data_IF_118731159482
#
_entry.id   IF_118731159482
#
_cell.length_a   1.000
_cell.length_b   1.000
_cell.length_c   1.000
_cell.angle_alpha   90.00
_cell.angle_beta   90.00
_cell.angle_gamma   90.00
#
_symmetry.space_group_name_H-M   'P 1'
#
loop_
_entity.id
_entity.type
_entity.pdbx_description
1 polymer ?
#
# COMPACT_ATOMS: atom_id res chain seq x y z
N UNK A 1 -15.43 -4.24 8.83
CA UNK A 1 -15.31 -4.23 7.51
C UNK A 1 -15.07 -5.26 7.13
N UNK A 2 -16.19 -6.25 6.61
CA UNK A 2 -16.27 -7.85 6.40
C UNK A 2 -14.75 -8.47 5.91
N UNK A 3 -13.90 -7.99 4.97
CA UNK A 3 -12.95 -8.35 4.52
C UNK A 3 -11.85 -8.67 5.57
N UNK A 4 -11.31 -7.58 6.54
CA UNK A 4 -11.14 -7.93 7.89
C UNK A 4 -11.55 -8.92 8.71
N UNK A 5 -13.14 -9.48 8.92
CA UNK A 5 -13.30 -10.33 9.47
C UNK A 5 -13.34 -11.50 9.33
N UNK A 6 -13.54 -11.93 7.69
CA UNK A 6 -14.16 -12.83 6.96
C UNK A 6 -13.02 -13.09 5.76
N UNK A 7 -12.14 -12.43 5.59
CA UNK A 7 -11.23 -12.55 4.32
C UNK A 7 -11.87 -12.59 3.33
N UNK A 8 -11.02 -12.46 2.30
CA UNK A 8 -11.95 -12.18 0.67
C UNK A 8 -12.69 -13.06 0.52
N UNK A 9 -12.31 -14.50 0.36
CA UNK A 9 -14.02 -15.75 0.17
C UNK A 9 -15.01 -15.42 0.77
N UNK A 10 -14.90 -15.37 2.58
CA UNK A 10 -15.98 -15.43 3.33
C UNK A 10 -16.91 -14.12 3.34
N UNK A 11 -16.30 -13.07 2.33
CA UNK A 11 -17.13 -12.20 2.53
C UNK A 11 -18.04 -12.09 0.76
N UNK A 12 -19.34 -11.87 0.64
CA UNK A 12 -19.88 -11.70 -0.52
C UNK A 12 -20.44 -10.41 -0.58
N UNK A 13 -21.22 -10.09 -1.94
CA UNK A 13 -21.67 -8.55 -2.42
C UNK A 13 -22.85 -8.67 -1.23
N UNK A 14 -24.03 -9.43 -1.36
CA UNK A 14 -24.54 -9.48 -0.73
C UNK A 14 -24.63 -9.10 1.09
N UNK A 15 -23.53 -9.53 1.36
CA UNK A 15 -23.01 -9.59 2.83
C UNK A 15 -22.53 -8.31 3.06
N UNK A 16 -21.93 -7.95 2.15
CA UNK A 16 -21.50 -6.26 2.47
C UNK A 16 -22.78 -5.26 2.63
N UNK A 17 -23.51 -5.87 1.67
CA UNK A 17 -24.90 -4.68 1.58
C UNK A 17 -25.81 -5.05 2.87
N UNK A 18 -25.58 -5.77 3.10
CA UNK A 18 -26.89 -6.53 4.29
C UNK A 18 -25.82 -5.28 6.08
N UNK A 19 -24.46 -5.95 5.89
CA UNK A 19 -23.96 -4.58 6.81
C UNK A 19 -23.94 -3.21 6.96
N UNK A 20 -23.75 -2.57 5.33
CA UNK A 20 -24.26 -1.38 5.13
C UNK A 20 -25.30 -0.97 5.26
N UNK A 21 -26.64 -1.56 5.31
CA UNK A 21 -27.99 -1.61 5.31
C UNK A 21 -28.22 -1.06 3.82
N UNK A 22 -27.50 -1.46 2.74
CA UNK A 22 -28.12 -0.84 1.70
C UNK A 22 -28.84 -2.16 0.68
N UNK A 23 -29.09 -1.92 -0.57
CA UNK A 23 -29.91 -2.97 -1.40
C UNK A 23 -28.53 -3.50 -2.52
N UNK A 24 -28.08 -4.80 -2.29
CA UNK A 24 -27.26 -4.76 -2.77
C UNK A 24 -27.15 -4.71 -4.08
N UNK A 25 -28.10 -4.08 -5.24
CA UNK A 25 -28.62 -3.72 -6.57
C UNK A 25 -27.56 -2.39 -6.57
N UNK A 26 -27.45 -1.47 -5.54
CA UNK A 26 -26.58 -0.26 -4.91
C UNK A 26 -25.19 -1.04 -5.25
N UNK A 27 -24.78 -1.79 -4.37
CA UNK A 27 -23.19 -1.93 -4.66
C UNK A 27 -23.05 -2.42 -5.86
N UNK A 28 -23.43 -3.24 -6.51
CA UNK A 28 -23.05 -4.00 -8.02
C UNK A 28 -23.34 -2.16 -8.70
N UNK A 29 -24.33 -1.68 -8.83
CA UNK A 29 -24.26 0.20 -9.78
C UNK A 29 -22.90 0.41 -9.52
N UNK A 30 -22.28 0.64 -8.41
CA UNK A 30 -21.23 1.48 -7.69
C UNK A 30 -19.83 1.01 -8.03
N UNK A 31 -20.21 -0.51 -7.52
CA UNK A 31 -18.57 -1.32 -7.66
C UNK A 31 -18.45 -2.74 -8.56
N UNK A 32 -19.75 -2.86 -9.34
CA UNK A 32 -19.96 -3.55 -9.95
C UNK A 32 -19.46 -5.15 -9.99
N UNK A 33 -18.87 -5.20 -8.95
CA UNK A 33 -18.30 -6.52 -8.17
C UNK A 33 -17.64 -6.59 -7.14
N UNK A 34 -17.20 -7.70 -6.51
CA UNK A 34 -16.85 -7.82 -4.62
C UNK A 34 -15.37 -7.39 -5.01
N UNK A 35 -14.66 -7.82 -6.60
CA UNK A 35 -13.59 -6.86 -6.43
C UNK A 35 -13.24 -5.54 -6.67
N UNK A 36 -14.34 -4.79 -7.40
CA UNK A 36 -14.72 -3.30 -7.30
C UNK A 36 -14.57 -3.22 -5.39
N UNK A 37 -15.28 -3.49 -4.70
CA UNK A 37 -15.83 -3.38 -3.11
C UNK A 37 -14.02 -3.40 -2.67
N UNK A 38 -13.23 -4.22 -2.92
CA UNK A 38 -12.42 -4.77 -2.24
C UNK A 38 -11.15 -3.46 -3.26
N UNK A 39 -10.74 -3.04 -4.42
CA UNK A 39 -10.39 -1.96 -4.71
C UNK A 39 -10.74 -0.97 -4.23
N UNK A 40 -12.01 -0.08 -4.13
CA UNK A 40 -12.21 0.65 -3.38
C UNK A 40 -11.82 0.55 -1.53
N UNK A 41 -11.63 -0.13 -1.24
CA UNK A 41 -11.94 -0.50 0.29
C UNK A 41 -9.89 -0.30 0.54
N UNK A 42 -9.15 -0.52 -0.55
CA UNK A 42 -7.70 -0.56 -0.42
C UNK A 42 -7.39 1.01 -0.62
N UNK A 43 -8.09 1.39 -2.16
CA UNK A 43 -8.03 3.29 -1.67
C UNK A 43 -8.17 4.18 -1.06
N UNK A 44 -9.70 3.79 -0.53
CA UNK A 44 -10.07 4.21 1.09
C UNK A 44 -8.90 4.11 2.18
N UNK A 45 -8.34 2.67 2.34
CA UNK A 45 -7.75 2.72 3.43
C UNK A 45 -6.35 3.71 3.21
N UNK A 46 -5.59 3.31 2.12
CA UNK A 46 -4.18 4.29 1.37
C UNK A 46 -4.58 5.44 1.23
N UNK A 47 -5.19 6.06 0.32
CA UNK A 47 -5.57 7.60 0.42
C UNK A 47 -4.91 8.30 -1.03
N UNK A 48 -3.99 7.00 -1.74
CA UNK A 48 -3.08 7.24 -2.62
C UNK A 48 -3.65 8.00 -3.51
N UNK A 49 -4.34 8.20 -3.82
CA UNK A 49 -4.93 9.89 -4.71
C UNK A 49 -4.52 10.98 -4.21
N UNK A 50 -4.92 11.19 -2.67
CA UNK A 50 -4.57 12.70 -2.09
C UNK A 50 -2.96 12.04 -1.46
N UNK A 51 -2.31 11.12 -1.09
CA UNK A 51 -0.90 11.08 -0.54
C UNK A 51 0.21 11.56 -1.55
N UNK A 52 -0.02 10.94 -2.81
CA UNK A 52 0.92 10.84 -3.73
C UNK A 52 0.89 12.50 -3.82
N UNK A 53 -0.08 13.39 -4.43
CA UNK A 53 0.30 14.54 -4.81
C UNK A 53 0.92 15.43 -3.64
N UNK A 54 0.56 15.46 -2.28
CA UNK A 54 1.12 15.98 -1.46
C UNK A 54 2.51 15.36 -0.87
N UNK A 55 2.65 13.99 -1.45
CA UNK A 55 3.92 13.44 -1.18
C UNK A 55 4.84 14.31 -2.01
N UNK A 56 4.89 14.24 -3.37
CA UNK A 56 5.56 14.79 -4.40
C UNK A 56 5.24 16.63 -4.12
N UNK A 57 4.70 17.46 -3.45
CA UNK A 57 4.34 18.00 -3.60
C UNK A 57 5.84 19.37 -3.56
N UNK A 58 6.81 18.96 -3.02
CA UNK A 58 8.03 19.85 -2.70
C UNK A 58 9.27 18.93 -3.51
N UNK A 59 9.29 17.82 -4.06
CA UNK A 59 9.80 17.78 -4.95
C UNK A 59 10.46 15.73 -4.37
N UNK A 60 11.48 15.50 -5.40
CA UNK A 60 12.51 14.53 -4.78
C UNK A 60 13.14 14.12 -3.38
N UNK A 61 13.14 15.83 -3.20
CA UNK A 61 14.26 16.19 -2.07
C UNK A 61 13.55 16.16 -0.81
N UNK A 62 14.11 14.88 0.31
CA UNK A 62 13.87 14.65 1.03
C UNK A 62 12.53 14.08 1.13
N UNK A 63 12.02 13.56 0.07
CA UNK A 63 10.89 12.70 -0.23
C UNK A 63 10.92 11.41 0.41
N UNK A 64 12.26 10.75 0.87
CA UNK A 64 12.32 9.41 1.87
C UNK A 64 11.91 9.48 2.58
N UNK A 65 11.47 10.65 3.50
CA UNK A 65 11.39 10.96 5.20
C UNK A 65 10.06 11.23 5.10
N UNK A 66 9.67 12.00 4.17
CA UNK A 66 7.85 12.41 4.03
C UNK A 66 7.19 11.35 3.71
N UNK A 67 7.94 10.33 2.74
CA UNK A 67 7.32 9.02 2.61
C UNK A 67 7.08 8.38 3.86
N UNK A 68 7.97 7.75 4.44
CA UNK A 68 7.96 7.35 5.32
C UNK A 68 7.29 7.54 6.80
N UNK A 69 7.02 8.78 6.92
CA UNK A 69 6.50 9.40 7.88
C UNK A 69 4.68 9.18 7.65
N UNK A 70 4.61 10.04 6.40
CA UNK A 70 3.16 9.36 5.40
C UNK A 70 2.80 7.33 5.70
N UNK A 71 3.73 7.18 5.68
CA UNK A 71 3.77 5.80 5.57
C UNK A 71 3.14 5.02 7.27
N UNK A 72 3.70 5.55 8.37
CA UNK A 72 3.77 5.21 9.76
C UNK A 72 2.26 5.91 10.28
N UNK A 73 1.98 7.39 9.62
CA UNK A 73 0.86 8.24 10.10
C UNK A 73 -0.18 6.86 9.35
N UNK A 74 -0.15 6.56 8.34
CA UNK A 74 -1.47 5.36 8.19
C UNK A 74 -1.43 4.02 8.83
N UNK A 75 -0.44 3.68 9.18
CA UNK A 75 0.12 1.85 9.52
C UNK A 75 -0.80 2.19 11.28
N UNK A 76 -0.02 2.92 11.79
CA UNK A 76 -0.11 3.31 12.99
C UNK A 76 -1.99 3.99 13.59
N UNK A 77 -2.62 4.01 12.48
CA UNK A 77 -4.15 4.30 12.60
C UNK A 77 -4.55 2.57 12.90
N UNK A 78 -5.33 2.68 13.47
CA UNK A 78 -5.43 0.87 14.17
C UNK A 78 -6.54 0.34 13.02
N UNK A 79 -7.34 1.19 12.41
CA UNK A 79 -8.55 0.99 11.80
C UNK A 79 -8.14 0.63 10.72
N UNK A 80 -7.35 1.30 9.93
CA UNK A 80 -6.76 1.16 8.83
C UNK A 80 -5.22 0.18 8.82
N UNK A 81 -4.62 -0.02 9.27
CA UNK A 81 -4.13 -1.26 9.64
C UNK A 81 -4.92 -2.07 10.21
N UNK A 82 -5.88 -2.22 10.64
CA UNK A 82 -6.42 -3.86 10.47
C UNK A 82 -7.45 -4.51 9.33
N UNK A 83 -7.36 -2.68 8.13
CA UNK A 83 -7.90 -3.06 6.88
C UNK A 83 -7.01 -3.72 6.42
N UNK A 84 -5.82 -3.24 5.94
CA UNK A 84 -4.52 -3.67 5.39
C UNK A 84 -4.00 -4.69 5.86
N UNK A 85 -3.40 -4.93 6.39
CA UNK A 85 -3.48 -6.67 7.57
C UNK A 85 -4.53 -7.31 6.83
N UNK A 86 -6.04 -6.86 6.42
CA UNK A 86 -6.36 -8.20 6.07
C UNK A 86 -6.99 -8.52 4.67
N UNK A 87 -6.24 -7.56 4.06
CA UNK A 87 -6.17 -7.13 2.45
C UNK A 87 -4.84 -8.30 2.23
N UNK A 88 -3.68 -7.90 2.90
CA UNK A 88 -2.44 -8.93 2.48
C UNK A 88 -3.05 -10.23 3.21
N UNK A 89 -3.55 -10.82 4.28
CA UNK A 89 -3.92 -12.18 4.67
C UNK A 89 -4.84 -12.47 3.51
N UNK A 90 -5.61 -11.67 2.75
CA UNK A 90 -6.54 -12.34 1.90
C UNK A 90 -5.72 -12.23 0.22
N UNK A 91 -4.69 -11.51 0.03
CA UNK A 91 -4.22 -11.55 -1.09
C UNK A 91 -3.15 -13.16 -1.13
N UNK A 92 -2.63 -13.34 0.34
CA UNK A 92 -1.80 -14.51 0.29
C UNK A 92 -2.78 -15.94 0.10
N UNK A 93 -3.90 -15.74 0.22
CA UNK A 93 -4.95 -16.93 0.61
C UNK A 93 -5.69 -17.44 -1.40
N UNK A 94 -5.35 -16.24 -1.90
CA UNK A 94 -6.62 -16.34 -3.28
C UNK A 94 -5.70 -15.96 -4.11
N UNK A 95 -5.75 -16.40 -5.49
CA UNK A 95 -4.79 -15.63 -6.61
C UNK A 95 -5.68 -14.68 -7.40
N UNK A 96 -6.96 -14.29 -7.24
CA UNK A 96 -7.65 -13.73 -7.37
C UNK A 96 -7.49 -11.85 -6.49
N UNK A 97 -7.32 -12.39 -5.28
CA UNK A 97 -6.72 -10.73 -4.69
C UNK A 97 -5.87 -10.77 -4.66
N UNK A 98 -4.28 -11.92 -4.98
CA UNK A 98 -3.21 -11.57 -5.27
C UNK A 98 -3.34 -10.52 -6.95
N UNK A 99 -3.89 -11.16 -7.84
CA UNK A 99 -4.05 -10.56 -9.26
C UNK A 99 -4.12 -8.86 -8.83
N UNK A 100 -5.37 -8.46 -8.06
CA UNK A 100 -5.80 -7.08 -7.42
C UNK A 100 -5.11 -6.48 -7.39
N UNK A 101 -4.51 -7.34 -5.74
CA UNK A 101 -3.29 -6.28 -4.80
C UNK A 101 -2.18 -5.94 -5.89
N UNK A 102 -1.94 -6.54 -6.53
CA UNK A 102 -0.95 -6.72 -8.00
C UNK A 102 -0.63 -5.33 -9.00
N UNK A 103 -2.16 -5.64 -9.33
CA UNK A 103 -2.56 -4.34 -10.25
C UNK A 103 -2.60 -3.01 -9.37
N UNK A 104 -3.21 -2.77 -7.99
CA UNK A 104 -3.79 -1.88 -7.37
C UNK A 104 -1.88 -1.08 -6.88
N UNK A 105 -0.90 -2.13 -6.50
CA UNK A 105 0.21 -1.84 -6.14
C UNK A 105 1.09 -1.36 -7.70
N UNK A 106 1.20 -2.30 -8.33
CA UNK A 106 1.86 -1.66 -10.25
C UNK A 106 1.57 -0.47 -10.31
N UNK A 107 -0.20 0.01 -10.34
CA UNK A 107 -0.54 1.34 -11.21
C UNK A 107 -0.80 2.11 -10.30
N UNK A 108 -1.58 2.23 -9.40
CA UNK A 108 -1.31 2.85 -7.81
C UNK A 108 -0.45 3.62 -7.48
N UNK A 109 0.38 2.56 -7.23
CA UNK A 109 1.65 2.87 -5.84
C UNK A 109 2.75 3.02 -6.87
N UNK A 110 3.35 2.19 -7.56
CA UNK A 110 4.50 2.18 -8.22
C UNK A 110 4.46 3.22 -10.01
N UNK A 111 3.51 2.99 -10.30
CA UNK A 111 2.84 3.50 -11.44
C UNK A 111 2.93 5.11 -11.43
N UNK A 112 2.61 5.45 -10.24
CA UNK A 112 2.82 7.16 -10.19
C UNK A 112 4.06 7.61 -9.21
N UNK A 113 4.35 6.84 -8.23
CA UNK A 113 5.73 7.24 -8.15
C UNK A 113 7.02 7.00 -8.87
N UNK A 114 6.83 6.29 -9.86
CA UNK A 114 7.60 6.47 -11.03
C UNK A 114 7.54 7.44 -11.92
N UNK A 115 6.24 7.75 -12.29
CA UNK A 115 6.22 9.28 -12.88
C UNK A 115 6.75 10.25 -12.67
N UNK A 116 6.74 10.28 -11.19
CA UNK A 116 7.99 11.23 -10.66
C UNK A 116 9.02 11.56 -10.44
N UNK A 117 9.70 10.47 -11.12
CA UNK A 117 11.46 10.02 -11.16
C UNK A 117 11.92 10.40 -12.46
N UNK A 118 12.23 11.47 -12.31
CA UNK A 118 13.48 12.03 -13.58
C UNK A 118 14.69 11.21 -13.67
N UNK A 119 14.68 9.31 -13.70
CA UNK A 119 15.72 9.31 -13.67
C UNK A 119 15.54 7.78 -14.61
N UNK A 120 16.83 7.44 -15.27
CA UNK A 120 16.68 5.87 -15.32
C UNK A 120 15.86 5.12 -14.48
N UNK A 121 15.30 4.08 -15.35
CA UNK A 121 14.86 2.30 -14.39
C UNK A 121 13.63 3.36 -13.04
N UNK A 122 13.00 3.71 -13.95
CA UNK A 122 12.26 4.62 -12.73
C UNK A 122 11.27 3.84 -12.28
N UNK A 123 10.47 2.85 -13.07
CA UNK A 123 9.55 2.07 -12.04
C UNK A 123 10.41 0.58 -11.42
N UNK A 124 11.55 0.39 -12.29
CA UNK A 124 12.61 -0.10 -11.04
C UNK A 124 12.50 0.41 -9.50
N UNK A 125 12.98 1.84 -9.63
CA UNK A 125 13.16 2.72 -8.69
C UNK A 125 12.14 2.59 -7.44
N UNK A 126 10.61 3.01 -8.16
CA UNK A 126 10.08 2.89 -7.48
C UNK A 126 9.42 1.61 -6.63
N UNK A 127 9.73 0.39 -7.52
CA UNK A 127 9.44 -0.76 -7.10
C UNK A 127 10.69 -1.23 -5.87
N UNK A 128 11.53 -0.88 -5.92
CA UNK A 128 12.79 -0.90 -4.83
C UNK A 128 12.09 -0.09 -3.49
N UNK A 129 11.50 0.65 -3.48
CA UNK A 129 11.09 1.75 -2.72
C UNK A 129 9.96 0.81 -1.77
N UNK A 130 9.28 0.20 -2.75
CA UNK A 130 7.71 -0.61 -2.21
C UNK A 130 8.40 -1.71 -1.51
N UNK A 131 9.26 -2.63 -2.14
CA UNK A 131 9.62 -3.75 -1.61
C UNK A 131 10.20 -3.71 0.12
N UNK A 132 10.91 -2.30 0.28
CA UNK A 132 11.08 -1.91 1.81
C UNK A 132 10.41 -1.67 2.44
N UNK A 133 8.57 -1.14 1.96
CA UNK A 133 7.42 -0.57 3.03
C UNK A 133 6.89 -2.13 2.84
N UNK A 134 6.77 -3.33 2.04
CA UNK A 134 6.07 -4.27 1.96
C UNK A 134 7.21 -5.12 3.23
N UNK A 135 8.51 -5.08 3.13
CA UNK A 135 9.49 -5.66 4.21
C UNK A 135 9.03 -5.17 5.43
N UNK A 136 8.94 -3.77 5.89
CA UNK A 136 8.59 -3.17 6.56
C UNK A 136 7.35 -3.56 7.50
N UNK A 137 6.42 -3.21 6.56
CA UNK A 137 4.64 -4.46 7.07
C UNK A 137 5.04 -5.42 7.41
N UNK A 138 5.43 -6.70 6.45
CA UNK A 138 5.75 -7.64 7.17
C UNK A 138 6.47 -7.76 8.47
N UNK A 139 7.52 -7.03 8.63
CA UNK A 139 8.49 -7.52 9.93
C UNK A 139 7.85 -6.83 11.21
N UNK A 140 7.66 -5.69 11.31
CA UNK A 140 6.59 -4.65 12.18
C UNK A 140 5.38 -5.09 12.67
N UNK A 141 4.11 -5.72 11.96
CA UNK A 141 2.98 -5.42 11.77
C UNK A 141 2.47 -6.54 11.94
N UNK A 142 2.71 -7.28 10.93
CA UNK A 142 2.37 -8.95 11.00
C UNK A 142 3.31 -9.93 11.50
N UNK A 143 4.44 -10.08 10.82
CA UNK A 143 5.23 -11.31 11.90
C UNK A 143 5.68 -10.57 13.30
N UNK A 144 5.71 -9.57 13.63
CA UNK A 144 6.33 -8.62 14.46
C UNK A 144 7.57 -9.34 15.25
N UNK A 145 8.73 -9.32 14.72
CA UNK A 145 10.04 -9.56 14.99
C UNK A 145 10.91 -8.60 15.23
N UNK A 146 11.61 -8.47 16.54
CA UNK A 146 12.08 -7.52 17.21
C UNK A 146 13.51 -7.79 16.94
N UNK A 147 14.03 -6.77 16.85
CA UNK A 147 13.96 -5.53 17.15
C UNK A 147 13.13 -4.08 16.42
N UNK A 148 12.60 -4.11 15.60
CA UNK A 148 12.01 -3.78 13.88
C UNK A 148 10.78 -3.70 14.54
N UNK A 149 10.22 -4.86 15.33
CA UNK A 149 8.75 -4.23 15.99
C UNK A 149 8.19 -3.43 17.08
N UNK A 150 9.62 -3.83 17.87
CA UNK A 150 8.95 -2.64 19.18
C UNK A 150 9.85 -1.34 18.96
N UNK A 151 10.80 -1.31 17.66
CA UNK A 151 10.97 0.36 17.54
C UNK A 151 10.69 1.27 17.63
N UNK A 152 10.49 2.57 17.78
CA UNK A 152 9.93 3.84 17.77
C UNK A 152 9.73 4.13 16.79
N UNK A 153 9.25 4.97 15.93
CA UNK A 153 8.79 5.60 14.77
C UNK A 153 10.27 6.45 14.18
N UNK A 154 10.43 7.19 15.15
CA UNK A 154 11.79 8.03 14.76
C UNK A 154 13.33 7.22 14.10
N UNK A 155 13.51 6.59 15.58
CA UNK A 155 14.50 5.38 14.94
C UNK A 155 14.35 4.52 13.57
N UNK A 156 13.04 3.79 13.29
CA UNK A 156 12.82 3.73 11.87
C UNK A 156 12.91 4.49 11.09
N UNK A 157 12.37 5.72 11.13
CA UNK A 157 12.48 6.68 9.69
C UNK A 157 13.81 7.02 9.63
N UNK A 158 14.98 7.21 10.55
CA UNK A 158 15.89 7.76 10.45
C UNK A 158 16.80 6.24 9.92
N UNK A 159 16.50 5.40 9.98
CA UNK A 159 16.70 4.52 9.28
C UNK A 159 16.72 4.43 8.11
N UNK A 160 15.44 4.07 7.58
CA UNK A 160 15.20 3.44 6.10
C UNK A 160 14.64 4.64 5.57
N UNK A 161 14.80 5.63 5.59
CA UNK A 161 14.46 7.38 4.40
C UNK A 161 15.88 7.61 3.64
N UNK A 162 17.21 7.35 4.34
CA UNK A 162 18.37 7.22 3.67
C UNK A 162 18.18 6.63 2.35
N UNK A 163 17.60 5.03 2.62
CA UNK A 163 17.90 4.45 1.72
C UNK A 163 16.84 4.57 0.51
N UNK A 164 15.28 4.79 1.06
CA UNK A 164 14.49 5.04 0.27
C UNK A 164 15.02 6.34 -0.61
N UNK A 165 15.56 7.40 0.02
CA UNK A 165 15.61 8.46 -0.94
C UNK A 165 16.73 8.09 -2.20
N UNK A 166 18.09 7.13 -1.41
CA UNK A 166 18.75 6.96 -2.35
C UNK A 166 18.09 6.09 -3.61
N UNK A 167 17.10 5.45 -3.56
CA UNK A 167 16.72 4.57 -4.34
C UNK A 167 15.93 5.54 -5.38
N UNK A 168 15.47 6.56 -4.60
CA UNK A 168 14.40 7.49 -5.91
C UNK A 168 15.63 8.13 -6.51
N UNK A 169 16.82 8.74 -5.58
CA UNK A 169 17.49 10.02 -6.41
C UNK A 169 18.70 10.31 -6.44
N UNK A 170 19.44 8.67 -6.14
CA UNK A 170 20.85 8.29 -6.48
C UNK A 170 21.40 8.01 -7.66
N UNK A 171 22.25 7.64 -8.18
CA UNK A 171 23.19 6.68 -9.21
C UNK A 171 23.23 5.57 -8.87
N UNK A 172 22.28 4.49 -9.46
CA UNK A 172 22.70 3.20 -8.97
C UNK A 172 22.91 2.76 -10.50
N UNK A 173 23.94 1.46 -10.34
CA UNK A 173 23.92 0.81 -11.60
C UNK A 173 23.25 -0.31 -11.62
N UNK A 174 21.88 -0.17 -12.15
CA UNK A 174 21.11 -0.65 -12.69
C UNK A 174 21.15 -1.59 -14.37
N UNK A 175 21.07 -2.60 -14.38
CA UNK A 175 20.76 -2.98 -15.98
C UNK A 175 20.45 -2.02 -16.52
N UNK A 176 20.21 -1.88 -17.88
CA UNK A 176 19.35 -0.49 -19.03
C UNK A 176 18.41 -1.98 -18.97
N UNK A 177 17.52 -1.59 -18.92
CA UNK A 177 15.81 -2.30 -18.51
C UNK A 177 15.52 -2.22 -20.66
N UNK A 178 15.83 -3.66 -20.75
CA UNK A 178 14.75 -4.11 -22.29
C UNK A 178 13.29 -3.23 -22.17
#
# INVERSE_FOLDING_TARGET
MKFAERGYDGTTVRGIAEEAKVDSALVHHFFKSKEGVFAAAMEDALRIGEVMPSLLADGLDGVGERLLRTFFTLWESKDKRETMVAVIRSATSHEEAVRMLRAFVSTEVIGRLAEAIERPNASMRAALVGSQLIGLIMIRYIVRVDPIASADTETLVAAYAPVIQRYLTAELDLPEGE
#
